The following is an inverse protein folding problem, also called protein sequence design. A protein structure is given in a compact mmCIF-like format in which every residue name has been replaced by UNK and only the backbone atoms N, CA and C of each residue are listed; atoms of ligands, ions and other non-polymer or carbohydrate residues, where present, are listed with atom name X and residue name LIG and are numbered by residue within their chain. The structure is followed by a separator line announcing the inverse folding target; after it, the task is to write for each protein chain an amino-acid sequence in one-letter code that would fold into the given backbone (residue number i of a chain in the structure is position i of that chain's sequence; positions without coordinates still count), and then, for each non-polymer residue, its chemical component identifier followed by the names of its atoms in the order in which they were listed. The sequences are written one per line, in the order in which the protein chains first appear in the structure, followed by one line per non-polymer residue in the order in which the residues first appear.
data_IF_864071655452
#
_entry.id   IF_864071655452
#
_cell.length_a   1.000
_cell.length_b   1.000
_cell.length_c   1.000
_cell.angle_alpha   90.00
_cell.angle_beta   90.00
_cell.angle_gamma   90.00
#
_symmetry.space_group_name_H-M   'P 1'
#
loop_
_entity.id
_entity.type
_entity.pdbx_description
1 polymer ?
#
# COMPACT_ATOMS: atom_id res chain seq x y z
N UNK A 1 21.09 31.01 -7.47
CA UNK A 1 21.60 31.25 -8.94
C UNK A 1 21.59 29.52 -8.90
N UNK A 2 21.20 28.79 -10.05
CA UNK A 2 20.80 27.37 -10.18
C UNK A 2 19.79 26.72 -10.10
N UNK A 3 18.85 25.71 -9.89
CA UNK A 3 18.62 26.11 -11.30
C UNK A 3 17.37 25.67 -11.59
N UNK A 4 16.69 26.42 -12.63
CA UNK A 4 15.24 26.03 -12.83
C UNK A 4 15.13 24.89 -14.02
N UNK A 5 15.01 24.07 -13.57
CA UNK A 5 14.65 22.70 -14.33
C UNK A 5 13.40 23.00 -15.18
N UNK A 6 13.66 23.58 -16.53
CA UNK A 6 12.53 23.46 -17.71
C UNK A 6 11.79 21.85 -17.48
N UNK A 7 10.20 22.16 -17.34
CA UNK A 7 9.58 20.76 -17.36
C UNK A 7 8.24 21.52 -18.63
N UNK A 8 8.87 22.25 -19.74
CA UNK A 8 8.32 22.36 -20.72
C UNK A 8 8.39 20.98 -21.39
N UNK A 9 7.67 19.92 -21.16
CA UNK A 9 7.20 19.09 -22.13
C UNK A 9 6.14 17.91 -21.29
N UNK A 10 5.17 16.79 -21.55
CA UNK A 10 4.08 16.34 -21.32
C UNK A 10 3.14 17.16 -20.34
N UNK A 11 2.38 17.96 -20.74
CA UNK A 11 0.69 17.40 -21.52
C UNK A 11 0.41 18.10 -22.09
N UNK A 12 0.26 18.11 -23.72
CA UNK A 12 -0.56 18.21 -25.07
C UNK A 12 -2.31 18.71 -24.32
N UNK A 13 -2.53 19.29 -24.02
CA UNK A 13 -4.26 19.69 -23.83
C UNK A 13 -4.25 20.38 -25.31
N UNK A 14 -4.52 19.46 -26.28
CA UNK A 14 -5.34 19.80 -27.45
C UNK A 14 -6.71 19.49 -27.61
N UNK A 15 -7.52 20.53 -26.67
CA UNK A 15 -8.86 21.27 -25.60
C UNK A 15 -9.14 21.93 -27.56
N UNK A 16 -10.14 21.93 -28.21
CA UNK A 16 -10.90 22.62 -29.34
C UNK A 16 -11.29 23.92 -28.52
N UNK A 17 -11.23 24.44 -27.20
CA UNK A 17 -11.29 25.95 -27.06
C UNK A 17 -10.11 26.06 -26.14
N UNK A 18 -9.06 26.94 -26.36
CA UNK A 18 -8.17 27.48 -25.19
C UNK A 18 -8.86 28.46 -24.10
N UNK A 19 -8.97 28.03 -23.51
CA UNK A 19 -9.50 29.34 -22.01
C UNK A 19 -10.89 28.45 -21.11
N UNK A 20 -11.42 27.75 -21.53
CA UNK A 20 -12.56 27.11 -20.68
C UNK A 20 -12.38 25.97 -19.49
N UNK A 21 -12.00 26.76 -18.48
CA UNK A 21 -11.66 26.12 -17.18
C UNK A 21 -13.00 25.25 -16.68
N UNK A 22 -12.91 23.42 -16.32
CA UNK A 22 -13.50 23.03 -15.67
C UNK A 22 -14.34 23.52 -14.36
N UNK A 23 -15.76 23.85 -14.27
CA UNK A 23 -16.33 24.32 -13.16
C UNK A 23 -15.58 23.75 -11.68
N UNK A 24 -15.26 24.54 -10.89
CA UNK A 24 -14.88 24.26 -9.27
C UNK A 24 -15.33 23.51 -8.63
N UNK A 25 -17.27 23.56 -8.71
CA UNK A 25 -18.02 23.07 -8.34
C UNK A 25 -18.04 21.74 -8.71
N UNK A 26 -17.93 21.14 -9.35
CA UNK A 26 -18.16 19.79 -10.19
C UNK A 26 -17.01 18.84 -9.76
N UNK A 27 -15.45 19.61 -9.68
CA UNK A 27 -14.37 18.69 -9.41
C UNK A 27 -13.95 19.20 -8.22
N UNK A 28 -14.01 20.06 -7.34
CA UNK A 28 -13.65 19.86 -5.98
C UNK A 28 -14.18 18.42 -5.47
N UNK A 29 -15.16 18.35 -5.26
CA UNK A 29 -15.94 16.90 -4.81
C UNK A 29 -14.42 15.65 -4.78
N UNK A 30 -14.43 15.86 -6.09
CA UNK A 30 -13.84 14.50 -6.73
C UNK A 30 -11.80 14.91 -6.18
N UNK A 31 -11.41 15.69 -6.38
CA UNK A 31 -10.58 16.93 -6.25
C UNK A 31 -9.96 16.05 -4.43
N UNK A 32 -10.88 16.55 -3.47
CA UNK A 32 -10.91 16.33 -2.05
C UNK A 32 -10.94 14.66 -1.66
N UNK A 33 -11.87 13.95 -2.95
CA UNK A 33 -12.15 12.18 -2.77
C UNK A 33 -10.92 11.57 -2.69
N UNK A 34 -9.90 11.93 -4.30
CA UNK A 34 -8.52 11.29 -4.63
C UNK A 34 -7.52 11.76 -4.10
N UNK A 35 -7.70 13.23 -3.61
CA UNK A 35 -6.46 13.61 -2.57
C UNK A 35 -6.66 12.90 -1.05
N UNK A 36 -7.62 12.29 -0.70
CA UNK A 36 -7.69 11.60 0.44
C UNK A 36 -7.34 10.33 0.25
N UNK A 37 -6.99 9.59 -1.39
CA UNK A 37 -6.67 8.40 -1.51
C UNK A 37 -5.30 8.85 -1.47
N UNK A 38 -4.63 9.52 -1.11
CA UNK A 38 -3.16 9.58 -1.22
C UNK A 38 -2.60 9.75 -2.93
N UNK A 39 -2.72 10.07 -3.61
CA UNK A 39 -2.59 9.73 -5.17
C UNK A 39 -1.68 11.43 -5.69
N UNK A 40 -0.89 10.92 -5.84
CA UNK A 40 -0.11 12.21 -6.68
C UNK A 40 -0.91 12.77 -7.69
N UNK A 41 -0.36 14.31 -7.66
CA UNK A 41 -1.13 15.49 -8.51
C UNK A 41 -1.17 15.24 -9.92
N UNK A 42 0.07 14.03 -10.46
CA UNK A 42 -0.63 13.84 -11.57
C UNK A 42 -1.91 12.92 -11.88
N UNK A 43 -1.66 11.72 -11.43
CA UNK A 43 -3.14 10.67 -10.83
C UNK A 43 -3.99 11.43 -10.54
N UNK A 44 -4.17 12.33 -9.78
CA UNK A 44 -5.42 12.94 -9.59
C UNK A 44 -6.00 13.47 -10.57
N UNK A 45 -4.99 14.63 -11.82
CA UNK A 45 -5.16 15.16 -12.75
C UNK A 45 -5.31 13.96 -13.94
N UNK A 46 -4.92 12.91 -14.09
CA UNK A 46 -5.56 12.03 -15.05
C UNK A 46 -6.70 11.29 -14.70
N UNK A 47 -7.05 10.94 -13.25
CA UNK A 47 -8.29 10.10 -12.93
C UNK A 47 -9.23 11.49 -13.11
N UNK A 48 -9.18 12.32 -12.96
CA UNK A 48 -10.24 13.54 -13.25
C UNK A 48 -11.15 14.15 -14.50
N UNK A 49 -10.17 13.44 -15.46
CA UNK A 49 -10.51 13.43 -16.78
C UNK A 49 -11.92 12.62 -16.59
N UNK A 50 -12.49 11.46 -16.30
CA UNK A 50 -13.22 10.76 -16.20
C UNK A 50 -14.58 11.52 -15.37
N UNK A 51 -14.28 12.60 -14.65
CA UNK A 51 -15.51 13.35 -13.70
C UNK A 51 -15.89 14.54 -14.66
N UNK A 52 -15.47 15.30 -15.86
CA UNK A 52 -15.85 16.50 -16.32
C UNK A 52 -16.12 16.27 -17.96
N UNK A 53 -16.17 16.73 -18.86
CA UNK A 53 -15.94 16.60 -20.02
C UNK A 53 -14.80 17.58 -20.43
N UNK A 54 -13.84 16.66 -21.24
CA UNK A 54 -12.33 16.79 -21.46
C UNK A 54 -12.11 17.57 -22.99
N UNK A 55 -13.59 17.32 -23.58
CA UNK A 55 -13.56 18.07 -25.30
C UNK A 55 -13.76 19.35 -25.00
N UNK A 56 -14.54 19.97 -24.13
CA UNK A 56 -14.92 21.03 -23.54
C UNK A 56 -13.99 21.88 -22.86
N UNK A 57 -13.53 21.55 -21.56
CA UNK A 57 -12.94 21.75 -20.87
C UNK A 57 -10.99 21.01 -20.41
N UNK A 58 -10.58 22.11 -20.18
CA UNK A 58 -9.08 21.63 -19.97
C UNK A 58 -8.39 21.78 -18.49
N UNK A 59 -7.78 21.07 -17.88
CA UNK A 59 -7.05 21.07 -16.44
C UNK A 59 -5.83 21.32 -16.95
N UNK A 60 -5.04 21.86 -16.56
CA UNK A 60 -3.38 22.01 -16.78
C UNK A 60 -3.03 21.56 -15.23
N UNK A 61 -2.00 20.73 -14.71
CA UNK A 61 -1.53 20.76 -13.61
C UNK A 61 -1.09 21.96 -12.99
N UNK A 62 -0.09 23.08 -13.29
CA UNK A 62 -0.09 24.06 -12.85
C UNK A 62 -1.25 24.79 -12.51
N UNK A 63 -2.69 24.81 -12.65
CA UNK A 63 -3.75 25.28 -12.82
C UNK A 63 -4.42 24.40 -11.64
N UNK A 64 -4.78 23.18 -11.51
CA UNK A 64 -4.65 21.97 -10.55
C UNK A 64 -3.92 22.35 -9.00
N UNK A 65 -2.18 22.56 -8.86
CA UNK A 65 -1.94 22.97 -8.51
C UNK A 65 -2.08 24.26 -7.34
N UNK A 66 -2.74 25.33 -7.88
CA UNK A 66 -3.01 26.52 -7.55
C UNK A 66 -4.68 26.11 -6.99
N UNK A 67 -5.68 25.30 -7.64
CA UNK A 67 -6.59 25.38 -7.12
C UNK A 67 -6.54 24.41 -5.62
N UNK A 68 -5.72 23.63 -5.55
CA UNK A 68 -4.94 22.48 -4.68
C UNK A 68 -4.56 23.59 -3.08
N UNK A 69 -3.52 24.83 -3.34
CA UNK A 69 -3.40 25.35 -2.89
C UNK A 69 -4.76 26.05 -2.04
N UNK A 70 -5.62 26.60 -3.04
CA UNK A 70 -6.79 27.41 -2.54
C UNK A 70 -7.90 26.70 -2.12
N UNK A 71 -7.82 25.42 -1.81
CA UNK A 71 -8.35 24.47 -1.07
C UNK A 71 -7.68 24.34 0.36
N UNK A 72 -6.63 24.66 0.53
CA UNK A 72 -5.90 23.97 1.68
C UNK A 72 -5.30 22.64 1.67
N UNK A 73 -5.46 21.83 0.80
CA UNK A 73 -5.02 20.42 0.39
C UNK A 73 -3.40 20.39 0.05
N UNK A 74 -2.61 21.03 1.18
CA UNK A 74 -1.38 21.00 0.84
C UNK A 74 -0.26 19.66 1.08
N UNK A 75 0.31 19.67 0.18
CA UNK A 75 1.68 18.03 0.42
C UNK A 75 2.36 18.29 0.89
N UNK A 76 3.50 17.21 1.32
CA UNK A 76 4.42 17.04 2.13
C UNK A 76 5.83 18.45 2.70
N UNK A 77 5.79 18.95 1.38
CA UNK A 77 6.95 20.01 1.06
C UNK A 77 6.30 21.26 1.36
N UNK A 78 5.01 21.48 0.77
CA UNK A 78 4.55 22.59 1.37
C UNK A 78 4.02 22.69 2.43
N UNK A 79 3.69 21.93 3.70
CA UNK A 79 3.65 21.84 4.57
C UNK A 79 4.63 21.94 5.66
N UNK A 80 5.87 21.47 4.96
CA UNK A 80 7.29 21.72 6.14
C UNK A 80 7.26 20.98 7.23
N UNK A 81 6.41 20.50 7.44
CA UNK A 81 6.57 19.50 9.11
C UNK A 81 8.00 19.46 9.63
N UNK A 82 7.80 19.74 10.75
CA UNK A 82 9.16 19.46 11.62
C UNK A 82 9.14 18.42 12.47
N UNK A 83 9.81 17.85 13.26
CA UNK A 83 9.22 16.51 13.95
C UNK A 83 8.79 17.43 15.42
N UNK A 84 9.03 18.69 15.73
CA UNK A 84 8.53 19.39 16.69
C UNK A 84 7.06 19.84 16.46
N UNK A 85 6.85 19.72 15.10
CA UNK A 85 5.17 20.78 14.47
C UNK A 85 4.63 19.66 14.62
N UNK A 86 4.95 18.28 14.55
CA UNK A 86 3.88 17.08 14.58
C UNK A 86 3.98 16.79 16.08
N UNK A 87 4.68 16.98 16.99
CA UNK A 87 4.52 16.57 18.45
C UNK A 87 3.06 16.62 19.20
N UNK A 88 2.03 17.83 19.24
CA UNK A 88 0.77 17.59 19.77
C UNK A 88 -0.19 16.78 19.03
N UNK A 89 0.15 16.46 17.89
CA UNK A 89 -0.79 15.34 17.04
C UNK A 89 -0.29 13.88 17.35
N UNK A 90 0.89 13.62 17.80
CA UNK A 90 1.45 12.49 17.70
C UNK A 90 0.86 11.96 19.15
N UNK A 91 1.10 12.76 20.21
CA UNK A 91 0.66 13.13 21.50
C UNK A 91 -1.04 12.27 21.56
N UNK A 92 -2.22 12.95 20.89
CA UNK A 92 -2.99 12.53 20.78
C UNK A 92 -3.45 11.12 19.89
N UNK A 93 -2.84 10.90 18.97
CA UNK A 93 -2.95 10.08 18.01
C UNK A 93 -2.32 8.87 18.93
N UNK A 94 -1.59 8.78 19.66
CA UNK A 94 -0.65 7.94 20.44
C UNK A 94 -1.85 7.32 21.18
N UNK A 95 -2.80 8.20 22.17
CA UNK A 95 -3.95 7.96 23.46
C UNK A 95 -4.65 7.17 22.43
N UNK A 96 -5.07 7.17 20.80
CA UNK A 96 -6.14 6.62 20.79
C UNK A 96 -5.64 4.74 19.87
N UNK A 97 -4.36 5.71 19.87
CA UNK A 97 -4.07 4.24 19.40
C UNK A 97 -2.32 3.65 19.01
N UNK A 98 -1.98 3.38 20.93
CA UNK A 98 -0.79 3.15 21.43
C UNK A 98 0.26 2.34 20.42
N UNK A 99 -0.17 1.58 19.58
CA UNK A 99 0.42 0.57 19.05
C UNK A 99 0.47 0.75 17.68
N UNK A 100 0.25 2.22 17.13
CA UNK A 100 0.45 2.26 15.39
C UNK A 100 2.09 2.21 14.87
N UNK A 101 2.39 1.99 14.06
CA UNK A 101 3.53 1.85 13.90
C UNK A 101 4.47 3.04 12.69
N UNK A 102 5.13 3.63 12.68
CA UNK A 102 5.65 4.71 11.50
C UNK A 102 4.61 5.02 10.37
N UNK A 103 4.17 3.75 9.93
CA UNK A 103 3.54 3.87 8.90
C UNK A 103 2.06 4.21 8.55
N UNK A 104 1.58 3.31 10.04
CA UNK A 104 0.28 3.50 10.35
C UNK A 104 0.03 5.35 11.17
N UNK A 105 0.93 5.82 11.85
CA UNK A 105 1.00 6.97 12.26
C UNK A 105 1.25 8.14 10.61
N UNK A 106 1.98 8.07 10.13
CA UNK A 106 1.57 8.74 8.53
C UNK A 106 0.41 8.80 8.32
N UNK A 107 -0.33 7.49 8.35
CA UNK A 107 -1.38 7.68 7.68
C UNK A 107 -3.02 8.06 8.54
N UNK A 108 -2.54 8.25 9.91
CA UNK A 108 -3.38 8.81 10.61
C UNK A 108 -3.31 10.25 11.06
N UNK A 109 -1.95 10.84 10.65
CA UNK A 109 -1.91 12.32 10.83
C UNK A 109 -2.27 13.00 9.64
N UNK A 110 -2.87 12.09 8.42
CA UNK A 110 -2.98 12.60 7.12
C UNK A 110 -4.71 12.73 7.20
N UNK A 111 -4.88 11.68 7.66
CA UNK A 111 -6.59 11.34 7.86
C UNK A 111 -7.26 12.40 8.73
N UNK A 112 -6.86 12.05 10.13
CA UNK A 112 -7.24 13.03 11.50
C UNK A 112 -6.61 14.08 11.62
N UNK A 113 -5.82 14.46 11.21
CA UNK A 113 -4.98 16.01 11.15
C UNK A 113 -4.75 16.69 10.00
N UNK A 114 -5.35 15.85 8.62
CA UNK A 114 -4.89 16.76 7.69
C UNK A 114 -3.08 16.84 7.47
N UNK A 115 -2.09 16.33 8.33
CA UNK A 115 -1.04 16.76 8.11
C UNK A 115 -0.41 15.49 7.50
N UNK A 116 -0.02 16.09 6.31
CA UNK A 116 1.29 15.30 5.18
C UNK A 116 2.46 15.20 5.41
N UNK A 117 2.83 14.64 6.30
CA UNK A 117 4.28 14.24 6.92
C UNK A 117 5.14 12.80 6.37
N UNK A 118 6.38 12.87 6.12
CA UNK A 118 7.09 11.99 5.78
C UNK A 118 7.59 11.06 6.37
N UNK A 119 7.48 9.75 6.59
CA UNK A 119 7.49 8.28 7.07
C UNK A 119 9.18 9.16 8.08
N UNK A 120 9.96 9.57 7.28
CA UNK A 120 11.50 10.39 8.29
C UNK A 120 11.29 11.10 9.10
N UNK A 121 10.32 11.79 9.07
CA UNK A 121 10.13 12.86 9.95
C UNK A 121 9.44 12.25 11.41
N UNK A 122 8.45 11.29 11.20
CA UNK A 122 8.10 10.25 11.80
C UNK A 122 9.00 9.66 12.99
N UNK A 123 9.55 8.96 11.84
CA UNK A 123 10.61 8.11 12.56
C UNK A 123 11.85 8.62 13.48
N UNK A 124 12.08 9.91 13.13
CA UNK A 124 12.98 10.82 13.89
C UNK A 124 12.36 10.89 15.40
N UNK A 125 10.94 11.61 15.02
CA UNK A 125 10.12 11.63 16.19
C UNK A 125 10.08 10.50 17.07
N UNK A 126 9.91 9.03 17.05
CA UNK A 126 10.02 8.29 17.42
C UNK A 126 11.35 8.01 17.85
N UNK A 127 12.33 8.08 17.55
CA UNK A 127 13.89 7.84 17.63
C UNK A 127 14.28 8.73 18.64
N UNK A 128 13.80 10.26 18.88
CA UNK A 128 13.55 11.27 19.65
C UNK A 128 13.16 11.57 21.08
N UNK A 129 11.87 10.60 21.20
CA UNK A 129 11.44 10.73 21.97
C UNK A 129 10.78 9.55 22.58
N UNK A 130 10.63 8.29 21.84
CA UNK A 130 9.87 7.03 22.02
C UNK A 130 11.04 5.70 21.86
N UNK A 131 11.89 5.99 21.95
CA UNK A 131 13.41 5.03 21.90
C UNK A 131 12.80 3.88 22.13
N UNK A 132 12.16 3.51 23.80
CA UNK A 132 11.95 2.32 24.12
C UNK A 132 11.08 1.58 23.99
N UNK A 133 9.40 2.39 23.18
CA UNK A 133 8.77 1.72 22.36
C UNK A 133 9.39 1.30 21.12
N UNK A 134 9.98 1.81 20.39
CA UNK A 134 10.62 1.36 19.15
C UNK A 134 11.37 0.05 19.51
N UNK A 135 12.09 0.30 20.95
CA UNK A 135 13.03 -1.23 21.30
C UNK A 135 12.08 -2.49 21.45
N UNK A 136 10.85 -2.19 21.82
CA UNK A 136 9.90 -3.13 22.18
C UNK A 136 9.07 -3.81 21.00
N UNK A 137 8.73 -2.94 20.09
CA UNK A 137 8.50 -3.38 18.51
C UNK A 137 9.59 -4.17 18.15
N UNK A 138 10.84 -3.87 17.89
CA UNK A 138 11.85 -4.49 17.79
C UNK A 138 12.27 -6.09 18.17
N UNK A 139 11.60 -5.82 19.75
CA UNK A 139 11.57 -7.88 20.86
C UNK A 139 10.51 -8.53 20.17
N UNK A 140 9.38 -7.75 19.89
CA UNK A 140 8.44 -8.81 18.92
C UNK A 140 9.37 -9.48 17.34
N UNK A 141 10.46 -9.91 17.88
CA UNK A 141 11.13 -10.40 16.36
C UNK A 141 9.85 -11.66 16.49
N UNK A 142 9.76 -12.30 15.08
CA UNK A 142 9.50 -13.45 14.46
C UNK A 142 9.91 -14.08 15.33
N UNK A 143 8.93 -14.99 16.14
CA UNK A 143 9.45 -16.01 16.52
C UNK A 143 9.38 -17.26 16.29
N UNK A 144 10.80 -17.63 16.46
CA UNK A 144 11.15 -19.09 15.76
C UNK A 144 10.46 -20.17 16.41
N UNK A 145 9.12 -20.34 15.50
CA UNK A 145 8.69 -21.95 15.73
C UNK A 145 9.60 -23.00 15.53
N UNK A 146 9.62 -24.04 16.42
CA UNK A 146 10.17 -25.12 15.56
C UNK A 146 8.84 -26.02 15.41
N UNK A 147 8.55 -26.35 14.50
CA UNK A 147 7.42 -27.55 13.43
C UNK A 147 7.86 -28.55 13.70
N UNK A 148 7.56 -29.67 14.06
CA UNK A 148 7.74 -30.89 14.51
C UNK A 148 6.96 -31.37 12.72
N UNK A 149 7.68 -31.83 11.92
CA UNK A 149 7.56 -32.40 10.59
C UNK A 149 7.27 -34.14 10.94
N UNK A 150 6.26 -35.06 10.66
CA UNK A 150 6.04 -36.07 10.65
C UNK A 150 7.11 -36.91 10.02
N UNK A 151 7.77 -36.27 8.64
CA UNK A 151 8.48 -36.83 7.65
C UNK A 151 8.33 -36.63 6.68
N UNK A 152 9.13 -36.65 5.59
CA UNK A 152 9.12 -35.92 4.22
C UNK A 152 7.36 -35.87 3.60
N UNK A 153 7.23 -35.16 3.70
CA UNK A 153 5.85 -34.04 2.66
C UNK A 153 4.69 -34.03 3.65
N UNK A 154 5.42 -33.93 5.12
CA UNK A 154 4.10 -33.25 6.38
C UNK A 154 4.35 -31.64 6.25
N UNK A 155 4.89 -30.97 6.04
CA UNK A 155 4.85 -29.53 5.58
C UNK A 155 6.04 -29.00 4.93
N UNK A 156 4.93 -27.78 4.13
CA UNK A 156 5.44 -27.40 3.38
C UNK A 156 5.56 -25.75 3.60
N UNK A 157 7.06 -25.39 3.59
CA UNK A 157 7.13 -23.62 3.68
C UNK A 157 6.96 -22.92 2.07
N UNK A 158 5.67 -22.20 2.65
CA UNK A 158 5.52 -21.30 0.76
C UNK A 158 5.99 -19.91 0.90
N UNK A 159 6.87 -19.38 0.65
CA UNK A 159 7.36 -18.29 0.50
C UNK A 159 7.35 -16.87 -0.93
N UNK A 160 6.67 -15.65 -1.20
CA UNK A 160 6.14 -15.06 -2.08
C UNK A 160 7.57 -14.63 -2.54
N UNK A 161 8.18 -14.59 -3.31
CA UNK A 161 9.53 -13.55 -4.20
C UNK A 161 9.07 -12.34 -5.06
N UNK A 162 8.38 -11.44 -4.44
CA UNK A 162 7.83 -9.71 -4.86
C UNK A 162 8.69 -9.47 -5.63
N UNK A 163 9.81 -9.69 -5.48
CA UNK A 163 11.02 -8.99 -5.74
C UNK A 163 11.10 -8.83 -7.17
N UNK A 164 10.54 -9.74 -8.07
CA UNK A 164 10.63 -9.48 -9.56
C UNK A 164 9.57 -9.11 -10.05
N UNK A 165 8.64 -8.46 -9.68
CA UNK A 165 7.34 -7.94 -10.23
C UNK A 165 7.53 -6.93 -11.02
N UNK A 166 8.92 -6.31 -11.24
CA UNK A 166 9.01 -4.85 -12.24
C UNK A 166 9.55 -5.63 -13.25
N UNK A 167 9.42 -7.18 -13.57
CA UNK A 167 9.43 -7.41 -14.68
C UNK A 167 8.42 -8.44 -14.66
N UNK A 168 7.20 -8.29 -13.96
CA UNK A 168 6.46 -9.05 -14.39
C UNK A 168 6.04 -10.59 -14.15
N UNK A 169 7.08 -10.83 -12.90
CA UNK A 169 7.38 -12.33 -12.33
C UNK A 169 6.95 -12.10 -11.43
N UNK A 170 5.81 -13.20 -11.05
CA UNK A 170 5.94 -13.32 -9.49
C UNK A 170 6.38 -14.63 -9.28
N UNK A 171 6.86 -14.72 -8.60
CA UNK A 171 8.02 -16.24 -7.97
C UNK A 171 7.33 -16.60 -6.62
N UNK A 172 6.67 -17.73 -6.55
CA UNK A 172 6.25 -18.19 -5.26
C UNK A 172 7.33 -19.48 -5.10
N UNK A 173 8.07 -20.03 -3.94
CA UNK A 173 8.61 -21.38 -3.51
C UNK A 173 8.58 -21.86 -2.72
N UNK A 174 8.16 -23.22 -3.01
CA UNK A 174 7.74 -23.94 -2.03
C UNK A 174 8.67 -25.02 -1.39
N UNK A 175 8.83 -24.88 -0.13
CA UNK A 175 10.12 -25.84 0.36
C UNK A 175 9.31 -26.72 1.42
N UNK A 176 10.07 -27.95 1.05
CA UNK A 176 9.40 -29.64 1.84
C UNK A 176 10.44 -29.26 3.32
N UNK A 177 10.41 -28.76 4.41
CA UNK A 177 10.64 -28.86 5.73
C UNK A 177 11.77 -29.75 5.74
N UNK A 178 12.18 -30.93 5.69
CA UNK A 178 11.71 -32.22 6.13
C UNK A 178 13.65 -32.12 5.54
N UNK A 179 13.43 -32.60 4.29
CA UNK A 179 14.60 -32.56 3.39
C UNK A 179 15.10 -31.31 2.83
N UNK A 180 14.33 -30.33 2.96
CA UNK A 180 15.20 -28.72 2.23
C UNK A 180 14.83 -29.19 0.39
N UNK A 181 14.01 -30.05 0.20
CA UNK A 181 14.05 -30.04 -1.45
C UNK A 181 12.74 -28.82 -1.63
N UNK A 182 13.32 -27.92 -3.08
CA UNK A 182 12.42 -27.45 -3.41
C UNK A 182 11.60 -27.94 -4.42
N UNK A 183 10.20 -27.22 -3.99
CA UNK A 183 9.36 -28.70 -4.74
C UNK A 183 8.77 -28.15 -5.84
N UNK A 184 9.52 -27.12 -6.65
CA UNK A 184 8.68 -26.81 -7.74
C UNK A 184 9.12 -27.61 -8.98
N UNK A 185 8.10 -28.17 -9.68
CA UNK A 185 7.93 -29.05 -11.15
C UNK A 185 8.31 -31.17 -10.44
N UNK A 186 7.43 -31.26 -9.49
CA UNK A 186 7.03 -32.96 -9.05
C UNK A 186 5.70 -33.22 -8.91
N UNK A 187 5.43 -34.03 -9.47
CA UNK A 187 3.83 -34.27 -9.37
C UNK A 187 4.18 -35.30 -7.97
N UNK A 188 3.61 -34.79 -7.25
CA UNK A 188 3.89 -35.84 -5.97
C UNK A 188 2.58 -36.74 -5.14
N UNK A 189 1.83 -36.86 -5.92
CA UNK A 189 0.72 -37.71 -6.03
C UNK A 189 -0.29 -37.60 -4.60
N UNK A 190 0.08 -36.93 -3.84
CA UNK A 190 -0.47 -36.16 -2.81
C UNK A 190 -0.41 -35.10 -2.41
N UNK A 191 -1.44 -34.76 -1.53
CA UNK A 191 -1.73 -32.61 -1.50
C UNK A 191 -1.21 -32.41 -0.17
N UNK A 192 -0.38 -31.45 -0.58
CA UNK A 192 0.53 -30.78 0.58
C UNK A 192 -0.71 -30.04 1.60
N UNK A 193 -0.45 -29.53 3.27
CA UNK A 193 -0.55 -28.79 4.02
C UNK A 193 0.16 -27.30 3.72
N UNK A 194 -0.37 -26.06 3.27
CA UNK A 194 0.48 -25.34 2.85
C UNK A 194 0.04 -23.92 3.96
N UNK A 195 1.05 -22.99 4.27
CA UNK A 195 0.97 -22.55 5.45
C UNK A 195 2.01 -21.15 5.41
N UNK A 196 1.91 -19.83 5.40
CA UNK A 196 2.07 -18.07 5.47
C UNK A 196 2.97 -18.36 7.05
N UNK A 197 3.70 -17.26 6.82
CA UNK A 197 4.07 -16.66 8.20
C UNK A 197 3.65 -15.05 8.38
N UNK A 198 3.25 -14.78 7.52
CA UNK A 198 3.03 -13.12 6.90
C UNK A 198 1.48 -12.94 7.50
N UNK A 199 1.16 -11.78 7.95
CA UNK A 199 -0.14 -11.29 8.58
C UNK A 199 -0.77 -10.41 7.26
N UNK A 200 -0.91 -10.69 6.00
CA UNK A 200 -0.93 -9.77 5.08
C UNK A 200 -2.76 -9.86 4.55
N UNK A 201 -3.03 -9.42 3.60
CA UNK A 201 -3.98 -9.66 2.84
C UNK A 201 -3.83 -10.90 1.15
N UNK A 202 -2.69 -11.08 2.00
CA UNK A 202 -2.09 -12.34 1.02
C UNK A 202 -2.95 -13.36 0.98
N UNK A 203 -3.00 -13.50 2.26
CA UNK A 203 -3.89 -14.98 2.86
C UNK A 203 -4.56 -15.71 2.15
N UNK A 204 -5.63 -14.57 1.41
CA UNK A 204 -6.82 -15.04 0.43
C UNK A 204 -6.34 -15.94 -0.97
N UNK A 205 -4.99 -15.78 -1.17
CA UNK A 205 -4.10 -16.31 -2.04
C UNK A 205 -3.89 -17.87 -1.89
N UNK A 206 -3.10 -18.26 -0.59
CA UNK A 206 -3.27 -19.37 -0.03
C UNK A 206 -4.09 -20.24 0.45
N UNK A 207 -5.03 -19.63 0.85
CA UNK A 207 -6.89 -20.27 1.13
C UNK A 207 -7.41 -20.71 -0.26
N UNK A 208 -7.24 -20.14 -1.37
CA UNK A 208 -7.64 -19.90 -2.91
C UNK A 208 -7.17 -21.53 -2.89
N UNK A 209 -5.37 -21.36 -3.50
CA UNK A 209 -4.57 -22.10 -3.52
C UNK A 209 -5.32 -23.70 -3.09
N UNK A 210 -5.47 -23.60 -1.71
CA UNK A 210 -6.02 -24.68 -1.47
C UNK A 210 -7.37 -25.28 -1.05
N UNK A 211 -7.89 -24.20 -1.96
CA UNK A 211 -9.67 -24.28 -2.39
C UNK A 211 -9.80 -25.57 -3.68
N UNK A 212 -8.59 -24.39 -4.58
CA UNK A 212 -8.38 -25.02 -5.91
C UNK A 212 -7.83 -26.31 -5.77
N UNK A 213 -6.57 -26.66 -5.03
CA UNK A 213 -5.84 -27.69 -5.01
C UNK A 213 -7.00 -29.16 -4.90
N UNK A 214 -7.60 -28.67 -3.61
CA UNK A 214 -8.95 -29.67 -2.89
C UNK A 214 -9.95 -30.38 -3.90
N UNK A 215 -10.62 -29.02 -4.61
CA UNK A 215 -11.31 -29.25 -6.09
C UNK A 215 -11.14 -29.68 -7.24
N UNK A 216 -9.48 -29.98 -7.79
CA UNK A 216 -8.93 -30.26 -8.08
C UNK A 216 -8.68 -32.48 -8.12
N UNK A 217 -8.39 -33.02 -6.59
CA UNK A 217 -8.32 -33.94 -6.01
C UNK A 217 -10.00 -34.47 -6.18
N UNK A 218 -10.70 -33.61 -5.54
CA UNK A 218 -12.12 -34.37 -5.19
C UNK A 218 -13.05 -33.37 -6.15
N UNK A 219 -13.18 -33.78 -7.01
CA UNK A 219 -14.36 -33.64 -7.96
C UNK A 219 -15.87 -33.03 -7.43
N UNK A 220 -15.94 -33.69 -6.49
CA UNK A 220 -17.70 -33.53 -5.47
C UNK A 220 -17.61 -32.27 -4.51
N UNK A 221 -15.86 -31.51 -4.44
CA UNK A 221 -15.99 -29.84 -4.35
C UNK A 221 -15.97 -29.10 -4.74
N UNK A 222 -16.30 -29.27 -5.96
CA UNK A 222 -16.44 -28.53 -6.90
C UNK A 222 -17.81 -27.40 -6.69
N UNK A 223 -17.40 -25.50 -6.85
CA UNK A 223 -18.13 -24.82 -6.15
C UNK A 223 -17.83 -24.16 -4.37
N UNK A 224 -17.51 -25.17 -4.00
CA UNK A 224 -17.34 -25.11 -2.73
C UNK A 224 -16.08 -24.25 -2.08
N UNK A 225 -16.22 -22.85 -1.26
CA UNK A 225 -15.27 -22.70 -0.34
C UNK A 225 -15.00 -23.09 1.02
N UNK A 226 -13.66 -23.76 1.06
CA UNK A 226 -13.67 -24.43 2.00
C UNK A 226 -13.14 -23.57 3.57
N UNK A 227 -13.16 -22.73 3.26
CA UNK A 227 -12.96 -21.42 4.61
C UNK A 227 -13.94 -20.69 5.08
N UNK A 228 -14.30 -20.89 6.39
CA UNK A 228 -15.48 -19.43 6.78
C UNK A 228 -14.39 -18.91 7.66
N UNK A 229 -14.51 -17.21 7.11
CA UNK A 229 -13.64 -16.75 7.88
C UNK A 229 -14.45 -15.08 7.71
N UNK A 230 -15.03 -14.54 9.27
CA UNK A 230 -15.84 -12.84 8.82
C UNK A 230 -14.86 -12.39 8.83
#
# INVERSE_FOLDING_TARGET
MLGLLSIDECLQTDGLYPGVFAPLEVISPHIFQLWKTRQTDKQIVQNLWNHYDTSHYGLGLMKFVQIQVGMGLLHTWQQSHTVESIGDAMIDLQEIYPNAGAQEMVSLLFHERAMSVSRNIVMAYFTKYEVDLVRQCKACRLWRKWFWAAGVNDLFAVNQHNKWLRFGLALHTGIELFSGCIMWMQELGHMPMVTQSDPGSENFSITNAHTMLHQWHDPTLQGTLQHCWM
#
